data_IF_780007350297
#
_entry.id   IF_780007350297
#
_cell.length_a   1.000
_cell.length_b   1.000
_cell.length_c   1.000
_cell.angle_alpha   90.00
_cell.angle_beta   90.00
_cell.angle_gamma   90.00
#
_symmetry.space_group_name_H-M   'P 1'
#
loop_
_entity.id
_entity.type
_entity.pdbx_description
1 polymer ?
#
# COMPACT_ATOMS: atom_id res chain seq x y z
N UNK A 1 -30.45 15.23 -10.51
CA UNK A 1 -29.44 16.65 -10.24
C UNK A 1 -28.71 16.74 -10.97
N UNK A 2 -28.59 17.48 -11.69
CA UNK A 2 -27.05 18.17 -12.86
C UNK A 2 -26.15 17.92 -12.24
N UNK A 3 -25.09 17.15 -12.84
CA UNK A 3 -23.85 16.82 -12.21
C UNK A 3 -22.61 17.83 -12.19
N UNK A 4 -22.70 19.02 -13.00
CA UNK A 4 -21.63 19.83 -13.39
C UNK A 4 -21.45 21.26 -12.97
N UNK A 5 -22.26 21.61 -11.78
CA UNK A 5 -22.43 22.76 -11.15
C UNK A 5 -21.87 22.38 -9.67
N UNK A 6 -20.65 22.42 -9.27
CA UNK A 6 -20.11 22.30 -7.83
C UNK A 6 -21.24 23.68 -6.86
N UNK A 7 -21.69 23.19 -5.84
CA UNK A 7 -22.84 24.63 -5.07
C UNK A 7 -21.55 25.32 -5.42
N UNK A 8 -21.59 26.41 -5.56
CA UNK A 8 -20.86 28.04 -5.10
C UNK A 8 -20.29 27.82 -3.34
N UNK A 9 -21.35 27.96 -2.95
CA UNK A 9 -21.38 28.32 -1.28
C UNK A 9 -20.26 26.89 -0.70
N UNK A 10 -19.78 25.87 -1.13
CA UNK A 10 -18.80 25.07 -0.92
C UNK A 10 -17.73 24.97 -1.36
N UNK A 11 -17.60 25.58 -2.74
CA UNK A 11 -16.51 26.04 -2.88
C UNK A 11 -16.08 27.15 -2.48
N UNK A 12 -16.30 28.33 -2.10
CA UNK A 12 -16.17 29.43 -1.12
C UNK A 12 -15.89 28.65 0.54
N UNK A 13 -16.56 28.04 0.79
CA UNK A 13 -16.20 27.66 2.07
C UNK A 13 -14.72 26.67 2.21
N UNK A 14 -14.50 25.78 0.81
CA UNK A 14 -12.84 24.96 0.86
C UNK A 14 -11.84 26.36 0.35
N UNK A 15 -12.12 27.22 -0.19
CA UNK A 15 -11.49 28.25 -0.23
C UNK A 15 -10.96 28.95 1.01
N UNK A 16 -12.01 29.33 1.32
CA UNK A 16 -12.20 29.90 3.62
C UNK A 16 -10.83 29.02 3.97
N UNK A 17 -11.35 28.01 3.73
CA UNK A 17 -10.21 26.43 4.63
C UNK A 17 -9.00 26.76 4.44
N UNK A 18 -8.95 26.68 2.96
CA UNK A 18 -7.38 26.68 2.19
C UNK A 18 -6.70 27.80 2.67
N UNK A 19 -7.37 29.19 2.32
CA UNK A 19 -6.80 30.07 2.56
C UNK A 19 -6.31 30.49 4.32
N UNK A 20 -6.95 30.31 5.05
CA UNK A 20 -6.70 30.21 6.46
C UNK A 20 -5.45 28.92 6.97
N UNK A 21 -5.68 27.83 6.45
CA UNK A 21 -4.56 26.89 6.41
C UNK A 21 -3.15 27.53 6.18
N UNK A 22 -3.33 28.34 4.53
CA UNK A 22 -1.87 28.85 3.86
C UNK A 22 -1.76 29.95 4.81
N UNK A 23 -2.59 30.88 5.80
CA UNK A 23 -2.02 32.05 6.19
C UNK A 23 -1.31 31.41 7.71
N UNK A 24 -1.81 30.82 8.06
CA UNK A 24 -0.81 29.98 9.28
C UNK A 24 0.22 29.66 9.35
N UNK A 25 0.71 28.67 7.55
CA UNK A 25 1.66 28.38 7.67
C UNK A 25 2.78 29.26 7.06
N UNK A 26 2.47 30.59 6.22
CA UNK A 26 2.73 31.64 6.22
C UNK A 26 3.55 32.14 7.69
N UNK A 27 2.55 32.27 8.36
CA UNK A 27 2.84 32.90 9.58
C UNK A 27 3.97 32.08 10.20
N UNK A 28 3.81 30.54 10.30
CA UNK A 28 5.01 29.43 11.10
C UNK A 28 6.36 30.09 10.39
N UNK A 29 5.92 29.78 9.10
CA UNK A 29 7.78 29.84 8.23
C UNK A 29 7.94 30.91 7.94
N UNK A 30 7.71 31.96 7.89
CA UNK A 30 8.38 33.63 8.07
C UNK A 30 8.95 34.13 8.95
N UNK A 31 8.48 33.03 10.33
CA UNK A 31 8.63 33.44 11.56
C UNK A 31 10.18 33.38 11.84
N UNK A 32 11.41 34.47 12.00
CA UNK A 32 12.61 34.49 12.44
C UNK A 32 13.35 33.81 13.12
N UNK A 33 12.53 33.92 14.47
CA UNK A 33 12.81 33.20 15.85
C UNK A 33 12.38 31.67 15.98
N UNK A 34 11.93 31.06 14.68
CA UNK A 34 11.58 29.54 14.98
C UNK A 34 12.22 29.01 15.50
N UNK A 35 13.73 28.81 14.88
CA UNK A 35 14.65 28.06 15.52
C UNK A 35 14.86 28.47 17.36
N UNK A 36 14.39 29.37 17.70
CA UNK A 36 14.97 29.23 18.98
C UNK A 36 13.84 28.55 20.44
N UNK A 37 12.58 28.22 19.69
CA UNK A 37 11.78 27.47 20.38
C UNK A 37 11.79 25.89 20.78
N UNK A 38 13.09 25.93 20.30
CA UNK A 38 13.66 23.90 20.40
C UNK A 38 12.95 23.38 19.86
N UNK A 39 12.08 23.50 18.56
CA UNK A 39 11.33 22.64 17.45
C UNK A 39 11.95 22.51 16.23
N UNK A 40 14.07 23.10 16.48
CA UNK A 40 14.25 23.30 15.37
C UNK A 40 14.54 22.41 14.41
N UNK A 41 13.78 22.71 13.23
CA UNK A 41 14.12 22.06 12.35
C UNK A 41 12.86 21.66 11.52
N UNK A 42 12.12 21.18 11.35
CA UNK A 42 10.39 20.72 10.36
C UNK A 42 9.66 21.71 11.04
N UNK A 43 8.44 21.87 9.92
CA UNK A 43 7.06 22.72 10.99
C UNK A 43 6.49 21.41 11.28
N UNK A 44 5.88 21.21 12.49
CA UNK A 44 4.68 20.27 12.77
C UNK A 44 3.48 20.20 11.69
N UNK A 45 3.29 19.57 11.02
CA UNK A 45 2.19 19.51 10.28
C UNK A 45 1.13 18.42 11.42
N UNK A 46 -0.55 18.62 11.94
CA UNK A 46 -1.30 17.55 12.53
C UNK A 46 -1.72 16.73 11.42
N UNK A 47 -2.02 17.48 10.09
CA UNK A 47 -2.49 16.72 9.35
C UNK A 47 -1.90 15.87 9.02
N UNK A 48 -0.72 15.51 8.48
CA UNK A 48 0.57 14.71 8.65
C UNK A 48 0.41 13.31 9.77
N UNK A 49 0.83 14.12 10.56
CA UNK A 49 0.54 13.09 11.70
C UNK A 49 -0.25 12.41 11.88
N UNK A 50 -1.44 13.03 11.89
CA UNK A 50 -3.01 12.34 11.89
C UNK A 50 -2.99 10.87 10.73
N UNK A 51 -2.59 11.56 9.60
CA UNK A 51 -2.73 10.39 8.58
C UNK A 51 -1.81 9.38 8.75
N UNK A 52 -0.74 9.48 9.25
CA UNK A 52 0.32 8.28 9.87
C UNK A 52 0.01 7.69 10.71
N UNK A 53 -0.65 8.45 11.76
CA UNK A 53 -0.83 7.80 12.95
C UNK A 53 -2.48 7.08 12.62
N UNK A 54 -3.43 7.20 11.74
CA UNK A 54 -4.10 6.21 10.89
C UNK A 54 -3.47 5.00 10.33
N UNK A 55 -2.75 5.27 9.66
CA UNK A 55 -1.70 4.14 9.06
C UNK A 55 -1.24 2.80 10.16
N UNK A 56 -0.55 3.75 10.79
CA UNK A 56 -0.68 2.53 12.22
C UNK A 56 -1.56 2.12 12.77
N UNK A 57 -2.69 2.49 13.31
CA UNK A 57 -3.68 2.16 13.58
C UNK A 57 -5.12 1.59 12.75
N UNK A 58 -4.17 0.99 11.69
CA UNK A 58 -5.51 0.68 11.09
C UNK A 58 -6.61 -0.98 11.10
N UNK A 59 -5.47 -1.51 12.35
CA UNK A 59 -5.64 -2.58 12.68
C UNK A 59 -7.14 -2.28 13.39
N UNK A 60 -6.95 -1.14 14.19
CA UNK A 60 -8.07 -1.60 15.48
C UNK A 60 -9.42 -0.99 14.34
N UNK A 61 -9.20 -0.41 13.42
CA UNK A 61 -10.69 0.03 12.98
C UNK A 61 -10.73 -0.98 11.60
N UNK A 62 -10.24 -2.39 11.30
CA UNK A 62 -10.40 -3.12 10.65
C UNK A 62 -11.77 -3.73 10.70
N UNK A 63 -12.86 -4.20 9.71
CA UNK A 63 -13.92 -4.92 10.23
C UNK A 63 -13.92 -6.08 9.14
N UNK A 64 -14.32 -7.03 9.74
CA UNK A 64 -14.11 -8.32 9.03
C UNK A 64 -15.62 -8.31 8.29
N UNK A 65 -15.77 -8.33 6.95
CA UNK A 65 -16.81 -8.39 5.98
C UNK A 65 -16.94 -9.40 4.91
N UNK A 66 -17.74 -10.11 4.38
CA UNK A 66 -17.46 -11.34 3.59
C UNK A 66 -16.84 -10.36 2.55
N UNK A 67 -16.70 -9.17 1.55
CA UNK A 67 -15.92 -8.70 0.88
C UNK A 67 -14.56 -8.77 1.24
N UNK A 68 -14.23 -8.53 2.19
CA UNK A 68 -12.71 -7.93 2.85
C UNK A 68 -11.70 -9.64 3.28
N UNK A 69 -13.07 -10.26 3.52
CA UNK A 69 -12.33 -11.78 4.00
C UNK A 69 -12.19 -12.43 2.61
N UNK A 70 -13.10 -12.38 1.49
CA UNK A 70 -13.09 -12.99 -0.30
C UNK A 70 -11.67 -12.22 -0.64
N UNK A 71 -11.25 -11.18 -0.16
CA UNK A 71 -10.38 -10.63 -1.32
C UNK A 71 -8.86 -10.89 -0.86
N UNK A 72 -9.00 -11.14 0.84
CA UNK A 72 -7.97 -11.46 1.96
C UNK A 72 -7.49 -12.87 1.36
N UNK A 73 -8.54 -13.78 1.19
CA UNK A 73 -8.37 -15.26 0.77
C UNK A 73 -7.69 -15.62 -0.40
N UNK A 74 -8.46 -14.74 -1.77
CA UNK A 74 -7.76 -14.23 -3.03
C UNK A 74 -6.74 -14.00 -3.21
N UNK A 75 -6.09 -13.00 -2.24
CA UNK A 75 -4.49 -12.80 -2.32
C UNK A 75 -3.59 -13.12 -1.92
N UNK A 76 -4.12 -13.99 -0.72
CA UNK A 76 -3.20 -15.53 -0.23
C UNK A 76 -3.46 -16.33 -0.54
N UNK A 77 -4.39 -17.25 -0.59
CA UNK A 77 -4.94 -18.48 -1.37
C UNK A 77 -4.82 -18.99 -2.52
N UNK A 78 -4.83 -18.03 -3.25
CA UNK A 78 -4.67 -18.17 -4.98
C UNK A 78 -3.28 -18.19 -5.50
N UNK A 79 -2.24 -17.69 -4.95
CA UNK A 79 -0.80 -17.36 -5.20
C UNK A 79 -0.40 -18.40 -4.60
N UNK A 80 -0.83 -18.97 -3.44
CA UNK A 80 -0.01 -20.16 -2.39
C UNK A 80 -0.57 -21.21 -3.25
N UNK A 81 -1.28 -21.53 -3.64
CA UNK A 81 -2.19 -22.64 -4.57
C UNK A 81 -1.53 -22.84 -5.48
N UNK A 82 -1.84 -21.62 -6.40
CA UNK A 82 -0.86 -21.69 -7.86
C UNK A 82 0.35 -21.77 -8.25
N UNK A 83 1.40 -21.06 -6.97
CA UNK A 83 2.83 -21.92 -7.12
C UNK A 83 3.06 -23.07 -6.52
N UNK A 84 1.86 -23.69 -5.33
CA UNK A 84 2.28 -25.14 -5.28
C UNK A 84 2.14 -26.34 -6.32
N UNK A 85 0.66 -25.99 -6.89
CA UNK A 85 0.30 -26.66 -7.98
C UNK A 85 1.23 -26.74 -9.46
N UNK A 86 1.56 -25.32 -9.86
CA UNK A 86 2.87 -25.05 -10.52
C UNK A 86 4.15 -25.64 -10.42
N UNK A 87 4.67 -25.36 -9.19
CA UNK A 87 6.03 -26.68 -8.57
C UNK A 87 5.83 -28.11 -8.80
N UNK A 88 4.71 -28.82 -8.98
CA UNK A 88 4.06 -30.26 -8.26
C UNK A 88 4.26 -30.45 -10.07
N UNK A 89 3.18 -29.95 -10.77
CA UNK A 89 3.23 -30.32 -12.26
C UNK A 89 4.57 -30.69 -13.06
N UNK A 90 5.39 -29.07 -12.55
CA UNK A 90 6.40 -28.78 -13.66
C UNK A 90 7.56 -30.20 -13.14
N UNK A 91 7.96 -30.59 -11.58
CA UNK A 91 8.49 -31.67 -11.04
C UNK A 91 7.96 -33.58 -11.81
N UNK A 92 6.63 -32.95 -11.67
CA UNK A 92 6.30 -33.98 -12.19
C UNK A 92 6.61 -34.68 -13.42
N UNK A 93 6.36 -33.79 -14.57
CA UNK A 93 7.18 -33.94 -15.57
C UNK A 93 8.13 -34.00 -15.98
N UNK A 94 9.30 -33.33 -14.91
CA UNK A 94 10.35 -33.49 -15.28
C UNK A 94 10.98 -34.55 -14.89
N UNK A 95 10.34 -35.52 -13.60
CA UNK A 95 10.81 -37.18 -13.43
C UNK A 95 10.20 -37.87 -14.83
N UNK A 96 9.13 -37.83 -15.51
CA UNK A 96 8.70 -38.20 -16.48
C UNK A 96 9.80 -38.07 -17.57
N UNK A 97 10.51 -37.17 -17.86
CA UNK A 97 11.40 -37.02 -18.74
C UNK A 97 12.71 -37.96 -18.23
N UNK A 98 13.18 -37.94 -16.95
CA UNK A 98 14.19 -38.82 -16.85
C UNK A 98 13.71 -39.81 -16.12
N UNK A 99 12.45 -40.51 -16.47
CA UNK A 99 12.29 -42.42 -16.40
C UNK A 99 12.41 -42.47 -17.65
N UNK A 100 12.05 -42.07 -18.82
CA UNK A 100 11.48 -42.50 -19.69
C UNK A 100 13.13 -42.23 -20.89
N UNK A 101 13.94 -41.71 -20.33
CA UNK A 101 15.66 -41.45 -20.54
C UNK A 101 15.68 -40.72 -21.88
N UNK A 102 14.52 -39.52 -22.42
CA UNK A 102 14.34 -38.39 -22.98
C UNK A 102 15.18 -37.48 -22.63
N UNK A 103 15.49 -37.41 -21.38
CA UNK A 103 17.12 -36.19 -20.89
C UNK A 103 17.72 -37.10 -20.58
N UNK A 104 18.98 -37.02 -21.57
CA UNK A 104 20.49 -37.67 -20.92
C UNK A 104 20.75 -37.31 -19.69
N UNK A 105 21.62 -38.24 -18.71
CA UNK A 105 22.35 -37.58 -17.00
C UNK A 105 22.86 -36.44 -17.46
N UNK A 106 23.47 -36.21 -18.82
CA UNK A 106 24.83 -34.67 -18.47
C UNK A 106 23.86 -33.80 -18.52
N UNK A 107 22.39 -34.10 -18.88
CA UNK A 107 21.96 -32.58 -19.44
C UNK A 107 20.85 -31.93 -18.40
N UNK A 108 20.93 -32.93 -17.19
CA UNK A 108 19.69 -32.77 -15.69
C UNK A 108 20.06 -31.07 -14.95
N UNK A 109 19.73 -30.43 -14.55
CA UNK A 109 19.73 -29.55 -13.76
C UNK A 109 19.99 -29.67 -12.49
N UNK A 110 19.25 -31.00 -11.94
CA UNK A 110 20.12 -31.15 -10.59
C UNK A 110 20.52 -32.66 -10.39
N UNK A 111 21.92 -32.25 -10.17
CA UNK A 111 22.44 -33.99 -10.88
C UNK A 111 23.29 -34.18 -9.56
N UNK A 112 23.64 -32.99 -8.85
CA UNK A 112 24.68 -33.36 -7.47
C UNK A 112 24.59 -32.79 -5.97
N UNK A 113 22.69 -31.99 -5.94
CA UNK A 113 22.54 -31.76 -4.87
C UNK A 113 20.56 -32.09 -4.56
#
# INVERSE_FOLDING_TARGET
>A
MDSTEVPKELFEKKQKQRAALRAEYWKQITNPHRHGTGEGGFLFDPAIQRYMSHKVAMYNYFKPTPKTSFWGFLVFILPLGGMMYYFKTSRDKDEELYRTGQISYRDRNFKFC
#
